data_IF_520309039622
#
_entry.id   IF_520309039622
#
_cell.length_a   1.000
_cell.length_b   1.000
_cell.length_c   1.000
_cell.angle_alpha   90.00
_cell.angle_beta   90.00
_cell.angle_gamma   90.00
#
_symmetry.space_group_name_H-M   'P 1'
#
loop_
_entity.id
_entity.type
_entity.pdbx_description
1 polymer ?
#
# COMPACT_ATOMS: atom_id res chain seq x y z
N UNK A 1 14.99 17.37 30.54
CA UNK A 1 14.51 16.47 30.92
C UNK A 1 13.70 17.03 29.71
N UNK A 2 12.81 18.15 29.38
CA UNK A 2 11.45 18.20 28.32
C UNK A 2 12.44 18.26 26.98
N UNK A 3 13.37 18.79 27.28
CA UNK A 3 14.36 19.31 25.99
C UNK A 3 15.11 17.83 25.34
N UNK A 4 15.35 16.60 26.56
CA UNK A 4 16.34 15.76 25.99
C UNK A 4 15.01 14.72 25.02
N UNK A 5 13.94 14.70 25.45
CA UNK A 5 13.22 14.14 24.71
C UNK A 5 12.95 14.51 23.18
N UNK A 6 12.95 15.67 23.39
CA UNK A 6 12.79 17.10 21.73
C UNK A 6 13.89 16.16 20.92
N UNK A 7 14.52 16.59 21.44
CA UNK A 7 15.92 16.23 20.56
C UNK A 7 16.46 14.67 20.12
N UNK A 8 15.85 13.77 21.29
CA UNK A 8 15.40 12.29 20.68
C UNK A 8 15.16 11.56 19.52
N UNK A 9 13.68 12.17 19.51
CA UNK A 9 12.51 12.17 18.44
C UNK A 9 13.03 12.21 17.64
N UNK A 10 13.36 13.88 17.34
CA UNK A 10 13.94 15.02 16.11
C UNK A 10 15.12 14.25 15.36
N UNK A 11 15.91 13.08 16.20
CA UNK A 11 17.14 12.52 15.56
C UNK A 11 16.39 11.46 14.81
N UNK A 12 16.15 10.58 15.83
CA UNK A 12 15.23 9.32 15.16
C UNK A 12 14.28 9.50 13.68
N UNK A 13 13.76 10.55 13.93
CA UNK A 13 13.04 11.03 12.57
C UNK A 13 14.10 11.48 11.65
N UNK A 14 14.84 11.72 11.55
CA UNK A 14 15.43 12.30 10.46
C UNK A 14 16.46 11.24 10.24
N UNK A 15 16.81 10.36 11.11
CA UNK A 15 17.45 8.94 10.83
C UNK A 15 16.34 8.10 9.69
N UNK A 16 15.34 7.95 10.22
CA UNK A 16 14.53 7.60 9.07
C UNK A 16 14.04 7.79 8.00
N UNK A 17 13.46 9.20 7.80
CA UNK A 17 13.57 9.95 6.89
C UNK A 17 15.08 9.60 6.14
N UNK A 18 16.20 10.07 6.49
CA UNK A 18 16.96 10.18 5.52
C UNK A 18 17.12 8.34 4.88
N UNK A 19 17.63 7.11 5.42
CA UNK A 19 17.13 5.93 5.41
C UNK A 19 16.12 5.74 4.19
N UNK A 20 15.28 6.00 4.24
CA UNK A 20 13.78 6.23 3.39
C UNK A 20 14.34 7.10 1.99
N UNK A 21 14.38 8.18 2.03
CA UNK A 21 14.87 9.30 1.10
C UNK A 21 15.59 8.90 -0.26
N UNK A 22 17.09 7.92 0.50
CA UNK A 22 18.11 7.10 -0.11
C UNK A 22 17.35 5.76 -0.82
N UNK A 23 16.29 5.39 -0.71
CA UNK A 23 15.38 3.98 -1.22
C UNK A 23 15.30 3.67 -2.63
N UNK A 24 16.58 2.68 -2.63
CA UNK A 24 16.92 2.33 -4.17
C UNK A 24 17.31 1.26 -4.20
N UNK A 25 17.09 -0.56 -5.37
CA UNK A 25 17.21 -1.34 -5.64
C UNK A 25 18.89 -1.39 -4.98
N UNK A 26 19.68 -0.62 -5.08
CA UNK A 26 20.84 -1.02 -4.76
C UNK A 26 21.28 -0.55 -3.72
N UNK A 27 20.43 0.26 -2.79
CA UNK A 27 20.75 0.39 -1.49
C UNK A 27 19.84 -0.54 -0.07
N UNK A 28 19.04 -0.99 -1.44
CA UNK A 28 18.28 -1.96 -0.09
C UNK A 28 18.73 -2.27 1.08
N UNK A 29 19.61 -3.46 0.84
CA UNK A 29 20.33 -4.04 2.11
C UNK A 29 20.43 -3.46 2.99
N UNK A 30 21.71 -2.23 2.69
CA UNK A 30 21.78 -1.13 3.81
C UNK A 30 20.81 -0.59 4.83
N UNK A 31 19.65 -0.21 3.58
CA UNK A 31 18.62 0.89 4.42
C UNK A 31 17.79 -0.27 5.29
N UNK A 32 17.30 -1.62 4.94
CA UNK A 32 16.97 -2.49 5.79
C UNK A 32 17.57 -2.67 7.02
N UNK A 33 19.36 -2.74 7.03
CA UNK A 33 20.32 -2.65 8.47
C UNK A 33 19.75 -1.92 8.61
N UNK A 34 20.13 -0.95 8.41
CA UNK A 34 20.29 0.62 8.76
C UNK A 34 18.31 0.70 9.99
N UNK A 35 17.68 0.38 9.19
CA UNK A 35 16.01 0.47 9.83
C UNK A 35 15.82 -0.29 10.73
N UNK A 36 16.64 -1.70 10.87
CA UNK A 36 16.67 -2.97 11.60
C UNK A 36 17.15 -2.52 13.11
N UNK A 37 17.93 -1.74 12.76
CA UNK A 37 19.44 -0.96 13.68
C UNK A 37 18.65 -0.17 15.17
N UNK A 38 17.89 0.48 14.64
CA UNK A 38 16.72 1.86 15.53
C UNK A 38 16.24 0.83 16.42
N UNK A 39 15.69 -0.43 15.79
CA UNK A 39 14.74 -1.04 17.08
C UNK A 39 15.72 -1.85 17.93
N UNK A 40 16.99 -1.95 17.78
CA UNK A 40 18.04 -2.18 18.58
C UNK A 40 18.37 -0.99 19.41
N UNK A 41 18.54 0.26 18.97
CA UNK A 41 19.07 1.40 19.61
C UNK A 41 18.07 2.16 20.30
N UNK A 42 16.79 1.99 20.13
CA UNK A 42 15.79 3.02 20.49
C UNK A 42 14.19 1.98 21.09
N UNK A 43 13.22 2.41 21.90
CA UNK A 43 12.22 2.11 22.33
C UNK A 43 11.63 1.35 20.80
N UNK A 44 10.99 0.18 21.07
CA UNK A 44 10.53 -0.15 19.51
C UNK A 44 9.49 0.31 19.05
N UNK A 45 8.20 1.03 20.15
CA UNK A 45 6.72 1.39 19.83
C UNK A 45 7.15 3.28 19.08
N UNK A 46 8.18 3.79 19.90
CA UNK A 46 8.99 4.57 19.42
C UNK A 46 9.44 4.65 17.74
N UNK A 47 10.17 3.79 17.37
CA UNK A 47 10.27 3.28 16.72
C UNK A 47 9.28 2.96 15.01
N UNK A 48 8.47 1.97 15.47
CA UNK A 48 7.48 1.85 14.91
C UNK A 48 6.59 2.81 14.55
N UNK A 49 6.42 3.78 15.65
CA UNK A 49 5.37 4.85 15.02
C UNK A 49 5.82 5.66 14.29
N UNK A 50 6.86 6.41 14.46
CA UNK A 50 8.03 7.09 13.40
C UNK A 50 8.06 6.60 12.29
N UNK A 51 8.08 5.69 12.09
CA UNK A 51 8.34 4.49 11.04
C UNK A 51 7.26 4.64 10.06
N UNK A 52 6.05 4.29 10.59
CA UNK A 52 4.66 4.58 9.90
C UNK A 52 4.35 6.04 9.77
N UNK A 53 4.75 6.78 10.09
CA UNK A 53 4.80 8.32 10.36
C UNK A 53 5.25 8.92 8.65
N UNK A 54 6.70 8.22 9.02
CA UNK A 54 7.57 8.69 7.61
C UNK A 54 7.12 8.14 6.49
N UNK A 55 6.70 6.66 6.69
CA UNK A 55 6.04 5.62 5.41
C UNK A 55 4.68 6.58 4.80
N UNK A 56 3.89 6.86 4.95
CA UNK A 56 2.96 8.01 5.14
C UNK A 56 3.26 9.48 4.69
N UNK A 57 3.70 9.77 5.05
CA UNK A 57 4.45 11.30 4.96
C UNK A 57 5.09 10.90 3.33
N UNK A 58 5.60 10.52 3.15
CA UNK A 58 6.35 9.99 1.87
C UNK A 58 5.29 9.19 1.00
N UNK A 59 5.02 8.60 1.23
CA UNK A 59 3.74 7.84 -0.15
C UNK A 59 2.83 8.87 -0.09
N UNK A 60 2.53 9.97 0.71
CA UNK A 60 1.19 11.19 0.02
C UNK A 60 1.86 12.82 -0.34
N UNK A 61 3.17 12.53 -0.09
CA UNK A 61 4.39 13.40 -0.87
C UNK A 61 4.46 12.95 -2.27
N UNK A 62 4.31 11.77 -2.90
CA UNK A 62 4.48 11.23 -4.30
C UNK A 62 3.37 11.33 -5.00
N UNK A 63 3.80 11.68 -6.44
CA UNK A 63 2.99 11.81 -7.39
C UNK A 63 2.96 10.38 -8.41
N UNK A 64 1.54 10.10 -8.76
CA UNK A 64 1.07 8.58 -9.61
C UNK A 64 1.19 9.34 -10.80
N UNK A 65 2.03 8.96 -12.25
CA UNK A 65 1.72 9.85 -13.34
C UNK A 65 1.67 7.71 -13.94
N UNK A 66 0.44 7.93 -15.10
CA UNK A 66 0.26 6.56 -16.13
C UNK A 66 1.15 6.48 -17.04
N UNK A 67 1.88 7.80 -17.56
CA UNK A 67 3.42 7.36 -18.42
C UNK A 67 4.71 7.04 -17.73
N UNK A 68 4.55 7.89 -16.84
CA UNK A 68 5.79 6.85 -15.81
C UNK A 68 5.97 5.43 -15.35
N UNK A 69 6.90 5.37 -14.54
CA UNK A 69 7.36 4.08 -13.59
C UNK A 69 5.94 4.04 -12.95
N UNK A 70 4.91 3.40 -13.01
CA UNK A 70 4.12 3.47 -12.13
C UNK A 70 4.07 2.67 -10.64
N UNK A 71 4.08 3.79 -9.79
CA UNK A 71 4.56 3.16 -8.56
C UNK A 71 5.60 2.46 -7.75
N UNK A 72 6.71 2.75 -8.61
CA UNK A 72 7.99 2.31 -8.43
C UNK A 72 8.34 2.25 -6.97
N UNK A 73 8.54 3.92 -6.20
CA UNK A 73 9.21 3.82 -5.11
C UNK A 73 7.93 3.13 -4.08
N UNK A 74 6.20 2.95 -4.04
CA UNK A 74 5.63 2.40 -3.62
C UNK A 74 6.12 0.57 -3.55
N UNK A 75 6.90 0.16 -4.62
CA UNK A 75 6.97 -1.12 -4.72
C UNK A 75 8.71 -1.43 -3.92
N UNK A 76 9.25 -0.43 -4.19
CA UNK A 76 10.48 -0.80 -3.40
C UNK A 76 9.95 -0.34 -1.71
N UNK A 77 9.40 0.60 -1.41
CA UNK A 77 8.78 1.29 -0.18
C UNK A 77 8.19 -0.46 0.59
N UNK A 78 7.29 -1.08 0.01
CA UNK A 78 6.66 -2.09 0.46
C UNK A 78 7.38 -3.31 0.86
N UNK A 79 8.63 -3.45 -0.38
CA UNK A 79 9.51 -4.37 -0.05
C UNK A 79 10.20 -4.26 1.24
N UNK A 80 11.55 -2.76 1.23
CA UNK A 80 11.92 -2.23 2.18
C UNK A 80 11.03 -2.77 3.79
N UNK A 81 9.47 -2.43 3.50
CA UNK A 81 9.20 -2.96 5.08
C UNK A 81 8.80 -4.32 5.40
N UNK A 82 8.07 -4.81 3.94
CA UNK A 82 8.57 -6.64 4.27
C UNK A 82 9.85 -7.49 4.79
N UNK A 83 10.72 -6.62 4.39
CA UNK A 83 11.86 -7.34 4.51
C UNK A 83 12.45 -7.14 6.03
N UNK A 84 11.84 -5.68 6.28
CA UNK A 84 11.94 -5.01 7.66
C UNK A 84 11.33 -6.15 9.08
N UNK A 85 10.29 -6.43 8.52
CA UNK A 85 9.25 -7.40 9.51
C UNK A 85 9.82 -8.90 9.33
N UNK A 86 10.26 -9.52 8.43
CA UNK A 86 11.05 -10.55 8.38
C UNK A 86 12.49 -10.50 9.49
N UNK A 87 13.52 -9.49 9.21
CA UNK A 87 14.25 -9.34 9.47
C UNK A 87 13.93 -9.25 11.30
N UNK A 88 13.13 -8.22 11.77
CA UNK A 88 12.80 -8.38 13.25
C UNK A 88 11.96 -9.51 13.79
N UNK A 89 11.06 -10.23 12.67
CA UNK A 89 10.64 -11.34 13.34
C UNK A 89 11.96 -12.34 13.49
N UNK A 90 12.70 -12.57 12.65
CA UNK A 90 14.06 -13.90 13.15
C UNK A 90 14.89 -13.05 14.36
N UNK A 91 14.80 -11.79 14.36
CA UNK A 91 15.68 -11.09 16.05
C UNK A 91 14.69 -11.53 17.06
N UNK A 92 13.66 -12.50 17.18
CA UNK A 92 12.34 -11.97 17.93
C UNK A 92 11.79 -10.90 18.43
N UNK A 93 12.05 -10.21 17.58
CA UNK A 93 11.46 -8.54 18.28
C UNK A 93 10.38 -8.26 17.67
N UNK A 94 9.37 -9.51 17.56
CA UNK A 94 7.78 -9.89 17.18
C UNK A 94 7.05 -8.75 17.17
N UNK A 95 6.92 -7.59 16.57
CA UNK A 95 6.20 -6.18 16.24
C UNK A 95 5.25 -6.05 14.84
N UNK A 96 4.15 -6.49 15.20
CA UNK A 96 3.16 -6.28 13.80
C UNK A 96 3.06 -4.81 13.06
N UNK A 97 4.52 -4.55 12.60
CA UNK A 97 4.80 -3.20 11.95
C UNK A 97 3.81 -2.56 10.68
N UNK A 98 3.73 -4.45 9.87
CA UNK A 98 2.79 -3.88 8.77
C UNK A 98 1.32 -3.97 9.17
N UNK A 99 0.75 -4.91 9.96
CA UNK A 99 -0.21 -4.38 10.87
C UNK A 99 -0.99 -3.24 11.41
N UNK A 100 -0.28 -2.24 12.13
CA UNK A 100 -0.19 -1.23 12.45
C UNK A 100 -0.12 -0.18 11.10
N UNK A 101 0.69 -0.33 10.04
CA UNK A 101 1.18 0.40 8.77
C UNK A 101 -0.35 0.34 7.81
N UNK A 102 -1.10 -0.70 7.72
CA UNK A 102 -2.43 -0.83 7.14
C UNK A 102 -3.04 -0.16 7.99
N UNK A 103 -3.32 -0.01 9.15
CA UNK A 103 -4.66 0.23 9.73
C UNK A 103 -4.60 1.90 9.86
N UNK A 104 -3.27 2.34 10.05
CA UNK A 104 -2.75 3.34 9.63
C UNK A 104 -3.26 3.88 8.49
N UNK A 105 -2.90 3.41 7.28
CA UNK A 105 -3.29 3.88 6.11
C UNK A 105 -4.96 3.78 5.62
N UNK A 106 -5.66 2.63 6.50
CA UNK A 106 -7.18 2.74 5.78
C UNK A 106 -7.91 3.89 6.79
N UNK A 107 -7.29 3.83 7.89
CA UNK A 107 -7.86 4.64 8.91
C UNK A 107 -7.85 6.46 8.09
N UNK A 108 -6.29 6.30 7.35
CA UNK A 108 -6.59 7.70 6.20
C UNK A 108 -7.58 7.68 5.11
N UNK A 109 -7.73 6.58 4.51
CA UNK A 109 -8.33 6.20 3.27
C UNK A 109 -10.13 5.96 3.60
N UNK A 110 -10.64 5.80 5.06
CA UNK A 110 -11.52 5.74 5.13
C UNK A 110 -12.21 6.15 6.80
N UNK A 111 -12.17 7.66 6.74
CA UNK A 111 -12.33 8.07 8.02
C UNK A 111 -13.69 7.82 8.57
N UNK A 112 -13.44 7.51 9.68
CA UNK A 112 -15.04 7.21 10.59
C UNK A 112 -15.82 8.31 11.29
N UNK A 113 -15.95 9.14 10.54
CA UNK A 113 -17.06 10.03 10.86
C UNK A 113 -16.25 10.66 12.23
N UNK A 114 -15.93 11.52 12.45
CA UNK A 114 -16.85 12.87 13.59
C UNK A 114 -15.89 14.47 13.89
N UNK A 115 -16.32 15.21 13.06
CA UNK A 115 -16.05 16.44 13.25
C UNK A 115 -15.75 16.87 12.09
N UNK A 116 -15.86 17.81 11.45
CA UNK A 116 -15.90 19.17 10.11
C UNK A 116 -14.80 19.72 9.54
N UNK A 117 -13.44 18.95 10.51
CA UNK A 117 -11.98 19.50 10.14
C UNK A 117 -11.03 18.16 10.01
N UNK A 118 -11.55 17.01 9.78
CA UNK A 118 -10.70 15.97 9.17
C UNK A 118 -9.94 16.43 7.75
N UNK A 119 -8.57 16.48 7.40
CA UNK A 119 -8.27 16.54 6.15
C UNK A 119 -8.85 15.39 5.59
N UNK A 120 -9.60 15.87 4.48
CA UNK A 120 -9.85 15.25 3.33
C UNK A 120 -8.38 14.79 2.66
N UNK A 121 -8.00 13.35 2.32
CA UNK A 121 -7.12 13.23 1.27
C UNK A 121 -7.41 13.89 0.18
N UNK A 122 -6.04 14.45 -0.36
CA UNK A 122 -6.76 14.50 -1.78
C UNK A 122 -6.68 13.80 -2.40
N UNK A 123 -7.17 13.91 -3.68
CA UNK A 123 -7.17 12.86 -5.15
C UNK A 123 -5.43 11.95 -5.38
N UNK A 124 -4.66 12.51 -4.95
CA UNK A 124 -3.72 12.29 -5.37
C UNK A 124 -2.97 11.07 -4.36
N UNK A 125 -3.09 11.40 -2.87
CA UNK A 125 -3.30 10.83 -1.36
C UNK A 125 -4.23 9.67 -1.39
N UNK A 126 -4.89 9.69 -2.10
CA UNK A 126 -5.86 8.03 -2.04
C UNK A 126 -5.19 7.35 -2.96
N UNK A 127 -4.93 7.95 -4.15
CA UNK A 127 -4.34 7.27 -5.49
C UNK A 127 -2.84 6.32 -5.20
N UNK A 128 -2.07 7.13 -4.48
CA UNK A 128 -0.67 6.55 -3.72
C UNK A 128 -1.06 5.80 -2.51
N UNK A 129 -1.90 5.82 -1.67
CA UNK A 129 -2.43 4.92 -0.31
C UNK A 129 -2.69 3.89 -1.26
N UNK A 130 -3.62 3.53 -2.05
CA UNK A 130 -4.32 2.50 -3.05
C UNK A 130 -3.29 1.92 -3.45
N UNK A 131 -2.48 2.16 -4.08
CA UNK A 131 -1.00 1.75 -5.06
C UNK A 131 -0.59 1.18 -3.97
N UNK A 132 0.03 1.66 -3.06
CA UNK A 132 0.66 0.75 -1.92
C UNK A 132 0.33 0.04 -1.08
N UNK A 133 -0.96 -0.56 -0.97
CA UNK A 133 -2.06 -1.28 -0.41
C UNK A 133 -1.94 -2.51 -1.64
N UNK A 134 -2.23 -2.23 -2.80
CA UNK A 134 -2.40 -2.93 -3.91
C UNK A 134 -1.00 -4.01 -3.93
N UNK A 135 0.59 -2.95 -3.78
CA UNK A 135 1.81 -4.00 -3.77
C UNK A 135 1.98 -4.77 -2.51
N UNK A 136 1.20 -4.16 -1.77
CA UNK A 136 1.66 -5.52 -0.30
C UNK A 136 0.88 -6.02 -0.95
N UNK A 137 -0.29 -6.33 -1.31
CA UNK A 137 -0.91 -7.93 -1.77
C UNK A 137 -0.30 -8.65 -2.81
N UNK A 138 0.27 -7.61 -3.76
CA UNK A 138 0.93 -7.98 -4.51
C UNK A 138 2.40 -9.19 -4.30
N UNK A 139 2.80 -8.41 -2.96
CA UNK A 139 3.72 -9.48 -2.62
C UNK A 139 3.68 -10.50 -1.38
N UNK A 140 2.29 -10.61 -1.24
CA UNK A 140 1.64 -11.81 -0.89
C UNK A 140 1.34 -11.15 0.90
N UNK A 141 1.35 -9.91 1.46
CA UNK A 141 1.40 -9.75 2.80
C UNK A 141 -0.04 -9.21 3.25
N UNK A 142 -0.95 -8.86 2.48
CA UNK A 142 -2.78 -8.57 2.85
C UNK A 142 -3.02 -9.37 1.87
N UNK A 143 -4.55 -10.15 2.10
CA UNK A 143 -5.75 -10.63 1.87
C UNK A 143 -5.91 -9.54 0.71
N UNK A 144 -6.29 -10.20 -0.65
CA UNK A 144 -7.13 -10.18 -1.57
C UNK A 144 -8.62 -9.50 -1.33
N UNK A 145 -9.05 -10.19 -0.56
CA UNK A 145 -10.40 -9.79 -0.12
C UNK A 145 -10.45 -8.13 0.67
N UNK A 146 -9.28 -7.56 1.25
CA UNK A 146 -9.42 -6.15 1.77
C UNK A 146 -9.21 -4.99 0.34
N UNK A 147 -8.27 -5.77 -0.85
CA UNK A 147 -8.46 -4.81 -1.67
C UNK A 147 -9.66 -5.14 -2.52
N UNK A 148 -10.33 -6.22 -2.57
CA UNK A 148 -11.99 -6.18 -3.28
C UNK A 148 -12.74 -5.34 -2.73
N UNK A 149 -12.87 -5.52 -1.36
CA UNK A 149 -13.36 -3.84 -0.78
C UNK A 149 -13.16 -2.91 -0.65
N UNK A 150 -11.93 -2.41 -0.92
CA UNK A 150 -11.62 -1.36 -1.29
C UNK A 150 -12.34 -0.63 -2.69
N UNK A 151 -11.89 -1.59 -3.46
CA UNK A 151 -12.64 -1.42 -4.92
C UNK A 151 -14.29 -1.34 -4.98
N UNK A 152 -14.96 -2.03 -4.47
CA UNK A 152 -16.09 -2.05 -4.36
C UNK A 152 -16.67 -0.45 -3.70
N UNK A 153 -15.85 -0.21 -2.32
CA UNK A 153 -16.20 1.23 -2.05
C UNK A 153 -15.83 2.30 -2.67
N UNK A 154 -15.00 2.03 -3.69
CA UNK A 154 -14.78 2.85 -4.33
C UNK A 154 -15.81 2.80 -5.47
N UNK A 155 -15.79 2.32 -6.47
CA UNK A 155 -17.09 2.54 -7.54
C UNK A 155 -18.35 2.63 -6.97
N UNK A 156 -18.63 2.18 -5.55
CA UNK A 156 -19.85 2.63 -4.68
C UNK A 156 -20.19 4.35 -5.22
N UNK A 157 -19.01 4.92 -4.18
CA UNK A 157 -19.18 6.29 -3.84
C UNK A 157 -18.57 7.41 -5.36
N UNK A 158 -17.84 6.42 -6.63
CA UNK A 158 -18.19 7.04 -7.90
C UNK A 158 -17.14 8.58 -8.38
N UNK A 159 -16.28 8.95 -7.06
CA UNK A 159 -15.36 10.12 -7.09
C UNK A 159 -14.69 9.81 -7.61
N UNK A 160 -13.56 11.10 -8.56
CA UNK A 160 -12.99 10.93 -9.55
C UNK A 160 -12.10 10.14 -8.82
N UNK A 161 -11.09 10.83 -8.09
CA UNK A 161 -10.15 10.58 -7.37
C UNK A 161 -9.78 8.82 -7.13
N UNK A 162 -11.53 8.44 -6.71
CA UNK A 162 -11.20 7.10 -6.09
C UNK A 162 -11.38 6.12 -7.21
N UNK A 163 -12.21 6.60 -8.32
CA UNK A 163 -12.27 5.69 -9.66
C UNK A 163 -10.53 5.60 -9.61
N UNK A 164 -10.05 6.62 -9.96
CA UNK A 164 -8.84 6.57 -10.28
C UNK A 164 -7.83 5.68 -9.68
N UNK A 165 -7.93 5.62 -8.37
CA UNK A 165 -7.69 5.09 -7.40
C UNK A 165 -6.93 3.43 -7.84
N UNK A 166 -9.10 3.38 -7.73
CA UNK A 166 -9.57 1.81 -8.37
C UNK A 166 -8.54 1.23 -9.66
N UNK A 167 -8.51 2.41 -11.11
CA UNK A 167 -8.24 1.68 -11.39
C UNK A 167 -6.18 1.65 -11.78
N UNK A 168 -5.91 2.16 -11.04
CA UNK A 168 -4.53 2.33 -10.61
C UNK A 168 -4.32 0.90 -9.77
N UNK A 169 -4.89 0.50 -9.02
CA UNK A 169 -4.49 -0.55 -8.21
C UNK A 169 -4.97 -1.86 -9.25
N UNK A 170 -5.88 -2.00 -9.94
CA UNK A 170 -6.28 -2.80 -11.37
C UNK A 170 -5.18 -2.93 -12.04
N UNK A 171 -4.65 -1.88 -12.96
CA UNK A 171 -2.86 -2.03 -13.65
C UNK A 171 -1.94 -3.21 -12.40
N UNK A 172 -1.63 -2.70 -11.13
CA UNK A 172 -0.76 -2.97 -10.80
C UNK A 172 -1.41 -4.71 -9.94
N UNK A 173 -2.77 -5.00 -9.40
CA UNK A 173 -3.16 -6.22 -8.97
C UNK A 173 -4.61 -6.90 -9.64
N UNK A 174 -4.97 -6.21 -10.84
CA UNK A 174 -6.26 -6.90 -11.37
C UNK A 174 -6.04 -8.43 -11.97
N UNK A 175 -4.72 -8.67 -12.20
CA UNK A 175 -5.22 -10.18 -12.93
C UNK A 175 -4.77 -11.40 -11.94
N UNK A 176 -4.54 -10.64 -10.95
CA UNK A 176 -4.04 -11.60 -9.34
C UNK A 176 -5.33 -11.66 -8.59
N UNK A 177 -6.36 -10.10 -8.45
CA UNK A 177 -7.68 -10.65 -7.56
C UNK A 177 -7.97 -11.48 -8.30
N UNK A 178 -8.12 -11.40 -10.32
CA UNK A 178 -9.21 -12.30 -10.78
C UNK A 178 -9.10 -13.54 -10.72
N UNK A 179 -7.73 -14.10 -10.64
CA UNK A 179 -7.21 -15.57 -9.99
C UNK A 179 -7.65 -15.65 -8.52
N UNK A 180 -7.70 -14.67 -7.97
CA UNK A 180 -8.23 -15.34 -6.08
C UNK A 180 -9.39 -15.33 -6.17
N UNK A 181 -10.31 -14.59 -6.52
CA UNK A 181 -11.60 -14.46 -6.63
C UNK A 181 -12.27 -14.23 -8.28
N UNK A 182 -12.55 -14.73 -9.09
CA UNK A 182 -13.30 -14.41 -10.34
C UNK A 182 -14.08 -13.96 -10.14
N UNK A 183 -15.33 -14.55 -8.90
CA UNK A 183 -17.05 -13.92 -9.14
C UNK A 183 -17.20 -12.40 -8.20
N UNK A 184 -16.63 -12.18 -7.27
CA UNK A 184 -16.16 -10.81 -6.46
C UNK A 184 -15.73 -9.62 -7.55
N UNK A 185 -14.54 -10.11 -8.93
CA UNK A 185 -14.28 -9.18 -10.08
C UNK A 185 -15.53 -8.99 -10.66
N UNK A 186 -15.97 -10.02 -11.25
CA UNK A 186 -17.60 -10.10 -12.24
C UNK A 186 -18.19 -9.02 -11.49
N UNK A 187 -18.55 -9.91 -10.20
CA UNK A 187 -19.55 -8.31 -9.58
C UNK A 187 -19.15 -6.69 -9.65
N UNK A 188 -17.72 -6.42 -9.40
CA UNK A 188 -17.01 -5.71 -9.37
C UNK A 188 -17.59 -4.45 -11.09
N UNK A 189 -17.05 -5.75 -11.94
CA UNK A 189 -16.93 -5.11 -13.50
C UNK A 189 -18.68 -4.85 -13.81
N UNK A 190 -19.54 -5.86 -13.22
CA UNK A 190 -21.16 -5.71 -13.59
C UNK A 190 -21.56 -3.72 -12.88
N UNK A 191 -21.16 -3.59 -11.91
CA UNK A 191 -21.03 -2.47 -11.34
C UNK A 191 -20.38 -1.37 -12.00
N UNK A 192 -19.64 -1.40 -12.48
CA UNK A 192 -18.30 -0.40 -13.05
C UNK A 192 -19.06 -0.20 -14.53
N UNK A 193 -19.38 -1.20 -14.53
CA UNK A 193 -20.44 -0.99 -16.29
C UNK A 193 -21.53 0.16 -15.87
N UNK A 194 -22.29 -0.49 -15.11
CA UNK A 194 -23.52 0.13 -14.66
C UNK A 194 -23.61 1.79 -14.29
N UNK A 195 -22.08 2.00 -13.42
CA UNK A 195 -21.73 3.39 -13.67
C UNK A 195 -21.10 4.38 -14.79
N UNK A 196 -20.76 3.39 -15.55
CA UNK A 196 -19.83 3.51 -16.46
C UNK A 196 -21.28 4.57 -17.60
N UNK A 197 -22.08 3.70 -17.95
CA UNK A 197 -23.51 3.96 -18.49
C UNK A 197 -23.93 5.20 -18.02
N UNK A 198 -24.17 5.36 -17.40
CA UNK A 198 -24.70 6.72 -16.07
C UNK A 198 -23.70 8.40 -16.74
N UNK A 199 -22.16 7.65 -16.88
CA UNK A 199 -21.12 8.95 -17.30
C UNK A 199 -20.69 8.77 -18.45
N UNK A 200 -21.20 8.08 -19.26
CA UNK A 200 -20.22 7.79 -20.76
C UNK A 200 -20.80 9.36 -21.43
N UNK A 201 -21.83 10.03 -21.02
CA UNK A 201 -22.30 11.22 -21.67
C UNK A 201 -21.96 12.35 -20.88
N UNK A 202 -21.81 12.19 -19.76
CA UNK A 202 -21.72 13.78 -18.69
C UNK A 202 -20.67 13.89 -17.65
N UNK A 203 -19.60 12.74 -17.97
CA UNK A 203 -18.18 12.70 -17.49
C UNK A 203 -17.19 11.79 -17.78
N UNK A 204 -16.87 12.39 -19.10
CA UNK A 204 -15.87 11.59 -19.57
C UNK A 204 -14.02 10.92 -19.14
N UNK A 205 -13.91 11.59 -17.77
CA UNK A 205 -12.73 11.56 -17.16
C UNK A 205 -12.98 10.37 -16.27
N UNK A 206 -14.44 10.18 -15.47
CA UNK A 206 -14.65 9.07 -15.03
C UNK A 206 -15.41 7.89 -15.58
N UNK A 207 -15.67 7.96 -17.08
CA UNK A 207 -15.70 7.05 -18.04
C UNK A 207 -14.74 6.45 -18.34
N UNK A 208 -13.74 7.23 -19.07
CA UNK A 208 -12.40 6.71 -19.06
C UNK A 208 -11.56 5.94 -18.02
N UNK A 209 -11.56 6.12 -16.75
CA UNK A 209 -10.99 5.44 -15.80
C UNK A 209 -11.91 4.04 -15.51
N UNK A 210 -12.91 4.16 -15.81
CA UNK A 210 -13.93 3.13 -15.30
C UNK A 210 -13.34 2.16 -16.31
N UNK A 211 -13.10 2.43 -17.76
CA UNK A 211 -13.28 1.69 -18.78
C UNK A 211 -11.82 0.82 -18.67
N UNK A 212 -10.91 1.70 -17.84
CA UNK A 212 -9.72 1.24 -17.73
C UNK A 212 -9.43 -0.18 -16.86
N UNK A 213 -10.43 0.25 -15.52
CA UNK A 213 -10.30 -0.72 -14.52
C UNK A 213 -11.07 -1.76 -14.62
N UNK A 214 -12.34 -1.91 -16.02
CA UNK A 214 -12.48 -2.89 -16.37
C UNK A 214 -12.33 -3.68 -17.39
N UNK A 215 -11.33 -3.30 -17.95
CA UNK A 215 -9.89 -4.03 -18.92
C UNK A 215 -9.31 -4.86 -18.23
N UNK A 216 -8.56 -4.05 -17.12
CA UNK A 216 -7.52 -4.38 -16.24
C UNK A 216 -8.32 -5.89 -15.14
N UNK A 217 -9.61 -5.46 -15.22
CA UNK A 217 -10.33 -6.78 -14.51
C UNK A 217 -10.24 -8.27 -15.45
N UNK A 218 -10.61 -7.57 -16.19
CA UNK A 218 -11.19 -8.28 -17.50
C UNK A 218 -10.10 -9.28 -18.06
N UNK A 219 -8.64 -9.07 -17.73
CA UNK A 219 -7.64 -9.29 -18.64
C UNK A 219 -6.96 -10.58 -17.74
N UNK A 220 -6.95 -11.80 -18.94
CA UNK A 220 -6.47 -13.12 -17.87
C UNK A 220 -4.64 -13.01 -17.52
N UNK A 221 -3.62 -11.84 -18.22
CA UNK A 221 -2.22 -11.75 -17.77
C UNK A 221 -1.99 -10.15 -18.25
N UNK A 222 -1.43 -9.89 -17.59
CA UNK A 222 -0.71 -8.33 -17.55
C UNK A 222 0.33 -8.41 -17.94
N UNK A 223 0.64 -7.29 -19.05
CA UNK A 223 2.03 -6.94 -19.68
C UNK A 223 2.71 -5.69 -19.14
N UNK A 224 2.05 -5.09 -17.83
CA UNK A 224 2.77 -4.13 -17.99
C UNK A 224 4.22 -4.01 -16.86
N UNK A 225 4.77 -2.87 -16.83
CA UNK A 225 6.20 -3.26 -16.56
C UNK A 225 6.26 -3.38 -15.10
N UNK A 226 5.54 -2.68 -14.44
CA UNK A 226 5.48 -2.49 -12.71
C UNK A 226 4.69 -3.75 -12.20
N UNK A 227 4.37 -4.69 -13.38
CA UNK A 227 4.15 -6.07 -12.99
C UNK A 227 5.10 -7.47 -12.99
N UNK A 228 5.95 -6.53 -14.02
CA UNK A 228 7.50 -7.22 -14.32
C UNK A 228 8.33 -6.94 -13.11
N UNK A 229 8.40 -5.96 -12.82
CA UNK A 229 9.63 -5.18 -12.04
C UNK A 229 9.14 -5.44 -10.43
N UNK A 230 7.80 -5.89 -10.07
CA UNK A 230 7.42 -6.47 -9.15
C UNK A 230 8.22 -7.83 -8.73
N UNK A 231 7.62 -8.88 -9.77
CA UNK A 231 8.10 -9.80 -9.72
C UNK A 231 9.87 -10.29 -9.67
N UNK A 232 10.22 -8.70 -9.80
CA UNK A 232 11.77 -9.37 -10.17
C UNK A 232 12.51 -8.96 -9.04
N UNK A 233 11.70 -7.67 -8.28
CA UNK A 233 11.89 -7.50 -6.78
C UNK A 233 11.82 -8.46 -5.37
N UNK A 234 10.60 -9.32 -5.89
CA UNK A 234 10.25 -10.56 -5.27
C UNK A 234 11.34 -11.70 -4.75
N UNK A 235 11.84 -11.49 -6.26
CA UNK A 235 13.23 -12.59 -6.16
C UNK A 235 14.14 -12.13 -4.99
N UNK A 236 14.32 -10.72 -4.61
CA UNK A 236 15.31 -10.04 -4.36
C UNK A 236 15.50 -10.40 -2.76
N UNK A 237 13.95 -10.58 -2.49
CA UNK A 237 13.62 -10.49 -0.84
C UNK A 237 14.80 -11.89 -0.36
N UNK A 238 14.79 -12.46 -0.90
CA UNK A 238 16.11 -14.00 -0.38
C UNK A 238 17.45 -13.35 -0.38
N UNK A 239 17.93 -12.37 -0.76
CA UNK A 239 18.72 -11.97 -0.88
C UNK A 239 19.30 -10.72 -0.40
N UNK A 240 17.96 -9.70 0.23
CA UNK A 240 18.10 -8.76 1.29
C UNK A 240 17.95 -9.03 2.48
N UNK A 241 17.22 -10.32 2.65
CA UNK A 241 16.91 -11.00 4.10
C UNK A 241 18.10 -12.12 4.17
N UNK A 242 19.58 -12.33 3.41
CA UNK A 242 20.22 -13.11 4.33
C UNK A 242 19.49 -14.62 3.79
N UNK A 243 18.66 -14.70 2.95
CA UNK A 243 17.95 -16.37 3.31
C UNK A 243 17.05 -16.51 4.13
N UNK A 244 16.92 -16.30 5.06
CA UNK A 244 15.62 -15.67 6.11
C UNK A 244 14.19 -15.84 6.01
N UNK A 245 13.98 -16.07 4.42
CA UNK A 245 12.89 -16.16 3.61
C UNK A 245 12.01 -16.69 3.93
N UNK A 246 12.15 -17.97 4.69
CA UNK A 246 11.44 -19.23 4.45
C UNK A 246 9.88 -18.73 5.74
N UNK A 247 9.93 -17.94 6.44
CA UNK A 247 8.65 -17.13 6.91
C UNK A 247 7.66 -17.06 5.67
N UNK A 248 7.13 -18.12 5.68
CA UNK A 248 5.79 -17.59 4.97
C UNK A 248 5.02 -16.26 6.22
N UNK A 249 4.93 -14.55 5.33
CA UNK A 249 4.53 -13.83 5.85
C UNK A 249 2.87 -14.05 5.20
N UNK A 250 2.20 -15.08 6.07
CA UNK A 250 0.90 -14.87 6.12
C UNK A 250 0.70 -14.05 7.69
N UNK A 251 0.86 -12.69 7.56
CA UNK A 251 0.10 -11.69 8.06
C UNK A 251 -1.29 -11.88 8.08
N UNK A 252 -1.78 -13.20 8.80
CA UNK A 252 -2.90 -13.34 8.86
C UNK A 252 -3.92 -12.25 9.70
N UNK A 253 -3.95 -11.55 9.10
CA UNK A 253 -4.86 -9.99 9.90
C UNK A 253 -6.03 -10.82 10.32
N UNK A 254 -5.63 -10.52 11.67
CA UNK A 254 -6.87 -11.10 12.92
C UNK A 254 -7.70 -9.98 13.56
N UNK A 255 -7.49 -8.74 12.53
CA UNK A 255 -8.11 -7.36 12.61
C UNK A 255 -9.73 -6.55 11.95
N UNK A 256 -9.39 -7.48 10.59
CA UNK A 256 -10.63 -6.95 9.94
C UNK A 256 -12.23 -7.18 9.98
N UNK A 257 -12.38 -8.29 10.49
CA UNK A 257 -13.50 -8.83 10.71
C UNK A 257 -14.61 -7.82 11.64
N UNK A 258 -14.16 -7.08 12.15
CA UNK A 258 -14.99 -6.36 12.82
C UNK A 258 -15.27 -5.12 12.31
N UNK A 259 -14.84 -4.54 11.41
CA UNK A 259 -14.82 -2.99 10.67
C UNK A 259 -15.80 -2.78 9.45
N UNK A 260 -15.88 -3.99 8.35
CA UNK A 260 -16.96 -4.18 7.76
C UNK A 260 -18.17 -4.51 7.48
N UNK A 261 -18.43 -4.86 9.01
CA UNK A 261 -20.16 -5.34 8.60
C UNK A 261 -20.84 -3.98 9.42
N UNK A 262 -20.26 -2.37 9.21
CA UNK A 262 -20.86 -0.74 9.76
C UNK A 262 -20.78 -0.48 8.56
N UNK A 263 -20.69 -0.75 7.13
CA UNK A 263 -20.45 0.40 6.20
C UNK A 263 -21.67 -0.79 4.91
#
# INVERSE_FOLDING_TARGET
MLNDNHDFNETLCKSIRSSLNRLSESQMSKIITELCDLFNNYPRASVRSHLIEEICNLIECTQINRHTKIGWLHQELAICIICIQIMLHHLFQSIPLIGYLIESIIFRLFPINNNNNEMQLSSNGICTYSIFLAYLYRFGVISGTLILDILKAYIRDCDIGKVKAAHFITIAVGVNLRKSNLNVCQEIIQQANFELEKHKLQNFEIAFELEGLIQRLSEKRSMEECVTRSLHLQKLIRVWTKGNSHVRLCVCVCVFHVYFYVL
#
